data_IF_989858652794
#
_entry.id   IF_989858652794
#
_cell.length_a   1.000
_cell.length_b   1.000
_cell.length_c   1.000
_cell.angle_alpha   90.00
_cell.angle_beta   90.00
_cell.angle_gamma   90.00
#
_symmetry.space_group_name_H-M   'P 1'
#
loop_
_entity.id
_entity.type
_entity.pdbx_description
1 polymer ?
#
# COMPACT_ATOMS: atom_id res chain seq x y z
N UNK A 1 3.26 -16.62 6.54
CA UNK A 1 2.44 -17.03 5.23
C UNK A 1 2.12 -16.36 5.13
N UNK A 2 2.55 -15.19 3.84
CA UNK A 2 2.16 -13.90 3.32
C UNK A 2 0.99 -14.26 2.05
N UNK A 3 -0.08 -13.85 2.91
CA UNK A 3 -1.27 -13.86 2.25
C UNK A 3 -1.70 -13.73 0.72
N UNK A 4 -1.20 -14.53 -0.24
CA UNK A 4 -1.10 -14.47 -1.39
C UNK A 4 -2.63 -13.91 -2.41
N UNK A 5 -3.67 -14.17 -0.59
CA UNK A 5 -5.02 -13.85 -1.67
C UNK A 5 -5.48 -12.84 -1.21
N UNK A 6 -4.68 -12.14 -0.20
CA UNK A 6 -4.95 -10.24 -0.16
C UNK A 6 -4.40 -9.22 -1.24
N UNK A 7 -2.93 -9.97 -1.90
CA UNK A 7 -2.32 -9.40 -3.21
C UNK A 7 -3.23 -9.94 -4.39
N UNK A 8 -3.81 -10.81 -4.14
CA UNK A 8 -4.41 -11.21 -5.39
C UNK A 8 -5.94 -10.14 -5.71
N UNK A 9 -6.11 -10.12 -4.37
CA UNK A 9 -7.61 -8.80 -4.30
C UNK A 9 -6.84 -7.76 -4.84
N UNK A 10 -5.97 -7.38 -3.96
CA UNK A 10 -5.80 -5.92 -4.23
C UNK A 10 -5.55 -5.66 -5.66
N UNK A 11 -4.50 -6.60 -6.58
CA UNK A 11 -4.71 -6.52 -7.99
C UNK A 11 -6.22 -6.93 -8.32
N UNK A 12 -7.06 -7.70 -8.30
CA UNK A 12 -8.43 -7.33 -9.06
C UNK A 12 -8.90 -5.66 -8.78
N UNK A 13 -8.34 -4.93 -7.87
CA UNK A 13 -8.76 -3.75 -8.49
C UNK A 13 -8.69 -2.99 -8.98
N UNK A 14 -9.50 -2.01 -9.49
CA UNK A 14 -9.29 -1.13 -10.66
C UNK A 14 -8.03 -0.32 -10.79
N UNK A 15 -6.88 -0.72 -12.19
CA UNK A 15 -5.61 -0.05 -12.07
C UNK A 15 -5.75 1.48 -11.36
N UNK A 16 -7.04 2.36 -11.95
CA UNK A 16 -6.85 3.54 -11.61
C UNK A 16 -7.24 3.41 -10.17
N UNK A 17 -7.84 2.87 -9.73
CA UNK A 17 -8.06 3.30 -8.39
C UNK A 17 -6.56 3.01 -7.00
N UNK A 18 -5.95 1.91 -7.21
CA UNK A 18 -4.56 1.15 -6.85
C UNK A 18 -3.94 2.38 -7.40
N UNK A 19 -3.46 2.86 -8.27
CA UNK A 19 -2.45 4.04 -8.56
C UNK A 19 -3.10 4.75 -7.55
N UNK A 20 -3.93 5.58 -7.17
CA UNK A 20 -4.32 6.99 -6.36
C UNK A 20 -4.05 6.34 -5.10
N UNK A 21 -4.58 5.03 -4.84
CA UNK A 21 -4.01 4.63 -3.18
C UNK A 21 -2.58 4.27 -3.12
N UNK A 22 -1.94 3.51 -4.13
CA UNK A 22 -0.38 3.82 -4.07
C UNK A 22 0.83 5.46 -3.79
N UNK A 23 -0.11 6.31 -4.94
CA UNK A 23 0.28 7.68 -4.40
C UNK A 23 0.11 8.50 -3.65
N UNK A 24 -0.83 7.77 -2.77
CA UNK A 24 -1.26 8.68 -1.92
C UNK A 24 -0.79 8.04 -0.44
N UNK A 25 0.37 7.98 0.06
CA UNK A 25 0.72 7.54 0.98
C UNK A 25 1.39 8.32 1.81
N UNK A 26 1.01 8.83 3.25
CA UNK A 26 1.73 9.45 3.94
C UNK A 26 3.06 8.93 4.70
N UNK A 27 4.21 9.61 3.97
CA UNK A 27 5.43 9.58 4.52
C UNK A 27 5.77 10.63 5.81
N UNK A 28 6.08 9.84 7.18
CA UNK A 28 6.68 11.02 8.21
C UNK A 28 7.43 11.97 7.56
N UNK A 29 8.42 11.21 6.88
CA UNK A 29 9.29 12.32 6.91
C UNK A 29 9.41 13.44 5.21
N UNK A 30 8.63 12.91 3.97
CA UNK A 30 8.55 13.70 2.96
C UNK A 30 7.25 14.25 2.93
N UNK A 31 5.95 13.67 3.71
CA UNK A 31 4.88 13.87 3.63
C UNK A 31 4.05 13.07 2.37
N UNK A 32 3.30 13.66 1.61
CA UNK A 32 2.50 12.70 0.44
C UNK A 32 3.57 12.07 -0.58
N UNK A 33 3.73 10.89 -0.66
CA UNK A 33 4.54 10.05 -1.43
C UNK A 33 4.11 9.13 -1.89
N UNK A 34 4.47 8.19 -3.29
CA UNK A 34 3.95 6.79 -3.72
C UNK A 34 4.63 5.89 -2.60
N UNK A 35 4.26 4.68 -2.59
CA UNK A 35 4.64 3.40 -1.95
C UNK A 35 5.09 2.60 -2.46
N UNK A 36 6.20 1.98 -2.82
CA UNK A 36 7.32 1.39 -3.28
C UNK A 36 7.77 0.26 -2.72
N UNK A 37 7.50 -1.27 -2.68
CA UNK A 37 7.87 -2.45 -2.67
C UNK A 37 7.33 -3.07 -1.72
N UNK A 38 5.93 -3.11 -1.42
CA UNK A 38 4.81 -2.80 -0.54
C UNK A 38 4.45 -4.15 -0.50
N UNK A 39 4.21 -5.14 0.46
CA UNK A 39 3.34 -6.44 0.74
C UNK A 39 1.62 -5.69 1.02
N UNK A 40 0.26 -6.59 0.88
CA UNK A 40 -0.38 -6.28 1.02
C UNK A 40 -0.99 -7.48 1.76
N UNK A 41 -1.60 -6.79 2.98
CA UNK A 41 -2.37 -7.70 4.26
C UNK A 41 -3.68 -7.26 4.10
N UNK A 42 -4.56 -8.41 4.34
CA UNK A 42 -5.81 -8.32 4.53
C UNK A 42 -6.36 -8.65 5.79
N UNK A 43 -6.54 -7.43 6.72
CA UNK A 43 -6.90 -8.66 8.21
C UNK A 43 -8.25 -7.38 8.39
N UNK A 44 -9.64 -8.14 9.46
CA UNK A 44 -10.47 -7.21 9.50
C UNK A 44 -11.13 -6.66 8.42
N UNK A 45 -11.01 -7.23 7.49
CA UNK A 45 -12.28 -6.57 6.02
C UNK A 45 -10.82 -5.21 5.41
N UNK A 46 -10.13 -4.88 5.89
CA UNK A 46 -9.27 -4.11 5.21
C UNK A 46 -8.02 -4.55 4.52
N UNK A 47 -8.11 -3.56 3.60
CA UNK A 47 -6.64 -3.85 3.39
C UNK A 47 -5.48 -2.89 3.94
N UNK A 48 -4.46 -3.37 4.48
CA UNK A 48 -2.87 -2.85 4.70
C UNK A 48 -1.84 -2.76 3.88
N UNK A 49 -1.52 -1.81 3.27
CA UNK A 49 -0.13 -1.96 2.30
C UNK A 49 1.21 -1.18 3.29
N UNK A 50 1.71 -2.55 3.55
CA UNK A 50 3.38 -2.02 4.10
C UNK A 50 3.97 -2.17 3.55
N UNK A 51 4.80 -0.87 3.05
CA UNK A 51 5.90 -0.92 1.89
C UNK A 51 7.25 0.21 2.35
N UNK A 52 7.55 1.26 1.68
CA UNK A 52 8.60 1.67 1.09
C UNK A 52 8.31 3.29 0.68
N UNK A 53 9.00 4.47 1.38
CA UNK A 53 8.92 5.63 0.67
C UNK A 53 9.45 5.60 -0.71
N UNK A 54 8.88 6.07 -1.72
CA UNK A 54 10.01 6.47 -3.24
C UNK A 54 11.02 7.07 -2.92
N UNK A 55 10.79 8.24 -2.03
CA UNK A 55 11.68 9.55 -1.99
C UNK A 55 12.31 9.11 -1.21
N UNK A 56 12.54 8.73 0.55
CA UNK A 56 13.39 8.57 1.06
C UNK A 56 13.92 6.75 1.84
N UNK A 57 13.04 6.07 0.85
CA UNK A 57 12.96 4.71 1.34
C UNK A 57 12.96 3.95 2.89
N UNK A 58 11.99 4.79 3.59
CA UNK A 58 11.88 4.98 5.09
C UNK A 58 10.21 3.79 4.65
N UNK A 59 9.85 3.36 6.23
CA UNK A 59 8.69 2.57 6.21
C UNK A 59 7.56 3.59 6.11
N UNK A 60 6.46 3.03 5.34
CA UNK A 60 5.33 3.44 5.15
C UNK A 60 4.41 2.79 5.39
N UNK A 61 3.24 2.69 5.43
CA UNK A 61 2.21 1.95 5.48
C UNK A 61 0.33 2.78 5.37
N UNK A 62 -0.22 2.09 4.52
CA UNK A 62 -1.55 2.87 4.35
C UNK A 62 -2.65 2.05 4.46
N UNK A 63 -3.11 2.20 5.14
CA UNK A 63 -4.73 1.24 5.62
C UNK A 63 -5.74 1.83 4.67
N UNK A 64 -6.44 0.92 3.62
CA UNK A 64 -7.20 1.25 2.55
C UNK A 64 -8.73 0.59 3.18
N UNK A 65 -10.01 1.56 3.87
CA UNK A 65 -11.26 1.17 4.17
C UNK A 65 -12.05 1.18 2.43
#
# INVERSE_FOLDING_TARGET
MADELAFKRWKSLEPGIRKKLESNVFCRKCGVTTIVDYEVEYTNSQFTLKGSCQKCHGPVARVVD
#
